data_IF_183598996649
#
_entry.id   IF_183598996649
#
_cell.length_a   1.000
_cell.length_b   1.000
_cell.length_c   1.000
_cell.angle_alpha   90.00
_cell.angle_beta   90.00
_cell.angle_gamma   90.00
#
_symmetry.space_group_name_H-M   'P 1'
#
loop_
_entity.id
_entity.type
_entity.pdbx_description
1 polymer ?
#
# COMPACT_ATOMS: atom_id res chain seq x y z
N UNK A 1 -7.60 13.50 -8.55
CA UNK A 1 -6.71 13.79 -7.71
C UNK A 1 -7.01 13.62 -6.04
N UNK A 2 -7.28 12.71 -5.08
CA UNK A 2 -7.45 13.59 -3.84
C UNK A 2 -6.27 13.28 -3.06
N UNK A 3 -5.69 14.24 -2.36
CA UNK A 3 -4.75 14.03 -1.11
C UNK A 3 -5.01 13.87 0.32
N UNK A 4 -4.19 12.78 0.90
CA UNK A 4 -4.56 12.35 2.53
C UNK A 4 -3.23 12.37 2.76
N UNK A 5 -3.10 13.11 3.99
CA UNK A 5 -2.13 12.67 5.27
C UNK A 5 -2.80 12.27 5.92
N UNK A 6 -2.23 10.62 6.58
CA UNK A 6 -1.98 10.10 7.89
C UNK A 6 -1.23 10.31 8.74
N UNK A 7 -1.71 10.20 10.05
CA UNK A 7 -0.81 11.20 11.05
C UNK A 7 -0.41 9.86 11.85
N UNK A 8 0.58 10.19 12.74
CA UNK A 8 1.45 9.23 13.60
C UNK A 8 0.51 8.13 14.78
N UNK A 9 0.62 7.09 14.48
CA UNK A 9 -0.09 5.69 14.75
C UNK A 9 -0.95 4.99 13.96
N UNK A 10 -1.72 5.82 12.82
CA UNK A 10 -2.37 4.89 11.90
C UNK A 10 -2.01 3.76 11.32
N UNK A 11 -2.31 3.27 10.66
CA UNK A 11 -1.93 1.73 9.84
C UNK A 11 -2.10 1.92 8.27
N UNK A 12 -0.93 2.36 7.60
CA UNK A 12 -1.29 2.78 6.56
C UNK A 12 -2.14 2.35 5.22
N UNK A 13 -2.10 0.65 5.56
CA UNK A 13 -3.14 0.14 4.79
C UNK A 13 -4.63 -0.01 5.09
N UNK A 14 -4.88 0.13 6.52
CA UNK A 14 -6.13 0.03 6.88
C UNK A 14 -7.19 1.52 6.54
N UNK A 15 -5.98 2.63 6.80
CA UNK A 15 -6.07 3.99 6.48
C UNK A 15 -6.63 3.77 4.68
N UNK A 16 -5.65 4.15 3.53
CA UNK A 16 -6.13 3.62 2.33
C UNK A 16 -7.24 2.80 2.22
N UNK A 17 -7.76 1.47 2.61
CA UNK A 17 -8.49 1.01 2.32
C UNK A 17 -10.24 1.78 3.04
N UNK A 18 -10.15 2.26 4.39
CA UNK A 18 -11.19 3.35 4.58
C UNK A 18 -11.17 4.51 4.14
N UNK A 19 -10.39 5.15 3.68
CA UNK A 19 -10.71 6.39 2.62
C UNK A 19 -10.76 6.39 1.33
N UNK A 20 -11.01 4.92 0.21
CA UNK A 20 -11.35 5.22 -0.99
C UNK A 20 -12.00 3.99 -1.33
N UNK A 21 -12.71 4.11 -2.47
CA UNK A 21 -13.86 2.83 -2.43
C UNK A 21 -13.20 2.04 -3.30
N UNK A 22 -12.71 2.58 -4.66
CA UNK A 22 -11.79 2.34 -6.08
C UNK A 22 -10.81 3.71 -6.50
N UNK A 23 -9.56 3.38 -6.84
CA UNK A 23 -8.97 4.32 -7.14
C UNK A 23 -7.22 3.64 -7.31
N UNK A 24 -6.48 4.89 -8.20
CA UNK A 24 -4.88 4.00 -8.17
C UNK A 24 -3.87 5.01 -7.30
N UNK A 25 -2.99 4.62 -6.31
CA UNK A 25 -2.24 5.07 -5.50
C UNK A 25 -1.15 5.55 -6.82
N UNK A 26 -1.07 7.26 -6.92
CA UNK A 26 -0.15 7.71 -7.80
C UNK A 26 1.51 8.17 -7.13
N UNK A 27 1.39 8.25 -5.79
CA UNK A 27 2.41 8.29 -4.97
C UNK A 27 2.01 8.28 -3.28
N UNK A 28 3.46 7.79 -2.43
CA UNK A 28 2.63 8.03 -1.10
C UNK A 28 4.96 7.80 -0.63
N UNK A 29 4.70 9.51 0.14
CA UNK A 29 5.93 9.00 0.96
C UNK A 29 5.72 9.57 2.31
N UNK A 30 6.32 9.39 3.09
CA UNK A 30 6.36 9.65 4.64
C UNK A 30 7.46 8.64 5.69
N UNK A 31 6.81 8.41 6.82
CA UNK A 31 7.61 7.47 7.71
C UNK A 31 6.52 6.40 8.09
N UNK A 32 7.41 5.63 8.69
CA UNK A 32 6.71 4.34 9.33
C UNK A 32 7.88 3.74 10.55
N UNK A 33 6.98 3.03 11.53
CA UNK A 33 7.50 2.91 12.95
C UNK A 33 8.05 1.39 12.46
N UNK A 34 7.54 0.67 11.63
CA UNK A 34 7.83 -1.05 10.67
C UNK A 34 6.83 -0.72 9.98
N UNK A 35 7.44 -1.92 8.96
CA UNK A 35 6.59 -2.03 8.06
C UNK A 35 6.47 -3.55 8.05
N UNK A 36 5.52 -4.20 7.59
CA UNK A 36 4.61 -5.96 7.24
C UNK A 36 4.60 -5.93 5.43
N UNK A 37 5.57 -6.27 5.07
CA UNK A 37 5.43 -6.88 3.87
C UNK A 37 5.31 -8.73 3.32
N UNK A 38 5.18 -8.84 2.22
CA UNK A 38 4.88 -10.09 1.54
C UNK A 38 6.33 -10.11 0.26
N UNK A 39 7.12 -11.01 0.89
CA UNK A 39 7.98 -10.86 -0.65
C UNK A 39 7.81 -11.90 -1.50
N UNK A 40 8.27 -11.77 -2.50
CA UNK A 40 8.27 -12.55 -3.77
C UNK A 40 7.96 -13.60 -3.88
N UNK A 41 8.48 -14.59 -2.77
CA UNK A 41 8.60 -15.74 -2.75
C UNK A 41 7.11 -16.16 -1.39
N UNK A 42 6.02 -15.28 -1.54
CA UNK A 42 5.37 -15.30 -0.36
C UNK A 42 5.14 -15.15 1.04
N UNK A 43 6.57 -15.11 1.34
CA UNK A 43 6.84 -15.02 2.91
C UNK A 43 6.67 -13.40 3.65
N UNK A 44 6.57 -13.72 4.72
CA UNK A 44 6.18 -12.41 5.43
C UNK A 44 7.13 -11.87 5.98
N UNK A 45 7.42 -10.59 5.93
CA UNK A 45 9.10 -9.95 6.81
C UNK A 45 7.83 -8.14 7.19
N UNK A 46 8.80 -8.58 8.65
CA UNK A 46 8.88 -7.42 9.38
C UNK A 46 9.89 -6.63 9.34
N UNK A 47 10.16 -5.08 8.79
CA UNK A 47 10.98 -4.94 9.16
C UNK A 47 11.08 -3.54 10.13
N UNK A 48 11.80 -3.22 10.61
CA UNK A 48 11.34 -2.67 11.83
C UNK A 48 12.30 -1.23 11.41
N UNK A 49 11.46 0.22 11.99
CA UNK A 49 11.98 1.30 11.66
C UNK A 49 12.89 1.79 12.52
N UNK A 50 13.26 3.01 12.44
CA UNK A 50 12.50 4.09 12.09
C UNK A 50 12.68 3.82 10.30
N UNK A 51 11.62 4.02 9.48
CA UNK A 51 11.44 3.90 7.67
C UNK A 51 11.07 4.80 7.59
N UNK A 52 11.64 5.73 6.56
CA UNK A 52 10.73 6.72 5.38
C UNK A 52 10.66 5.80 4.14
N UNK A 53 9.62 5.98 3.52
CA UNK A 53 8.70 5.36 2.50
C UNK A 53 9.08 6.39 1.21
N UNK A 54 10.28 5.45 0.69
CA UNK A 54 10.54 6.16 -0.38
C UNK A 54 9.26 6.16 -2.02
N UNK A 55 8.33 5.04 -1.69
CA UNK A 55 7.16 4.81 -2.72
C UNK A 55 6.09 4.05 -2.26
N UNK A 56 5.23 4.66 -2.77
CA UNK A 56 4.16 3.61 -2.59
C UNK A 56 2.92 3.52 -3.97
N UNK A 57 2.87 2.73 -4.52
CA UNK A 57 1.75 2.19 -5.77
C UNK A 57 1.08 1.37 -6.08
N UNK A 58 -0.18 1.09 -6.11
CA UNK A 58 -1.36 0.15 -6.52
C UNK A 58 -2.57 0.39 -6.57
N UNK A 59 -2.94 -0.31 -6.37
CA UNK A 59 -4.97 -0.27 -6.95
C UNK A 59 -5.46 -0.51 -5.73
N UNK A 60 -6.46 0.40 -5.88
CA UNK A 60 -7.84 0.08 -4.61
C UNK A 60 -9.02 -0.17 -5.31
N UNK A 61 -9.87 -1.32 -4.18
CA UNK A 61 -10.96 -1.88 -5.20
C UNK A 61 -11.66 -2.02 -3.80
N UNK A 62 -13.44 -2.39 -3.70
CA UNK A 62 -13.75 -2.94 -2.41
C UNK A 62 -13.36 -4.62 -2.16
N UNK A 63 -13.58 -4.90 -3.19
CA UNK A 63 -13.02 -6.61 -3.20
C UNK A 63 -11.14 -6.45 -2.20
N UNK A 64 -10.57 -5.65 -2.05
CA UNK A 64 -9.19 -5.45 -1.53
C UNK A 64 -7.80 -4.28 -2.36
N UNK A 65 -7.13 -3.90 -1.52
CA UNK A 65 -5.75 -3.02 -2.14
C UNK A 65 -4.96 -4.48 -2.22
N UNK A 66 -3.64 -3.66 -3.60
CA UNK A 66 -2.73 -4.28 -4.11
C UNK A 66 -2.03 -3.22 -3.96
N UNK A 67 -1.41 -2.84 -3.20
CA UNK A 67 -0.19 -1.96 -2.52
C UNK A 67 1.33 -2.26 -2.41
N UNK A 68 1.80 -1.84 -3.01
CA UNK A 68 3.46 -2.33 -2.96
C UNK A 68 3.99 -0.88 -2.23
N UNK A 69 5.16 -1.07 -1.80
CA UNK A 69 5.90 -0.19 -0.70
C UNK A 69 7.44 -0.48 -1.18
N UNK A 70 8.63 0.68 -0.90
CA UNK A 70 9.55 0.32 -0.82
C UNK A 70 9.98 1.59 0.31
N UNK A 71 10.86 0.58 1.26
CA UNK A 71 11.16 1.77 2.70
C UNK A 71 12.62 1.74 2.66
N UNK A 72 12.97 2.76 3.42
CA UNK A 72 14.58 2.69 3.62
C UNK A 72 15.10 2.94 5.17
N UNK A 73 15.89 2.25 6.05
CA UNK A 73 16.49 2.16 7.32
C UNK A 73 16.90 3.45 7.59
N UNK A 74 17.27 3.22 8.57
CA UNK A 74 18.61 4.57 9.10
C UNK A 74 20.19 4.46 8.41
N UNK A 75 20.32 3.42 7.29
CA UNK A 75 21.59 3.09 6.37
C UNK A 75 20.97 3.42 5.21
N UNK A 76 19.76 3.62 5.00
CA UNK A 76 19.70 3.67 3.00
C UNK A 76 19.40 2.39 2.92
N UNK A 77 19.40 1.42 3.37
CA UNK A 77 19.17 0.12 2.97
C UNK A 77 17.96 0.34 2.53
N UNK A 78 17.24 -0.24 1.11
CA UNK A 78 16.26 -0.40 0.76
C UNK A 78 15.42 -1.80 0.64
N UNK A 79 14.31 -1.78 1.31
CA UNK A 79 13.58 -3.12 1.57
C UNK A 79 12.25 -2.95 0.94
N UNK A 80 11.80 -3.80 -0.07
CA UNK A 80 10.45 -3.56 -0.44
C UNK A 80 9.70 -4.64 -0.53
N UNK A 81 8.52 -4.63 -0.92
CA UNK A 81 7.26 -5.91 -1.11
C UNK A 81 6.05 -5.47 -1.34
N UNK A 82 4.90 -6.55 -1.21
CA UNK A 82 3.95 -6.52 -1.14
C UNK A 82 3.15 -5.73 0.13
N UNK A 83 2.54 -4.53 0.35
CA UNK A 83 2.28 -4.22 1.73
C UNK A 83 1.00 -5.06 2.43
N UNK A 84 1.63 -4.84 3.70
CA UNK A 84 0.27 -5.86 4.81
C UNK A 84 0.01 -4.70 5.70
N UNK A 85 -1.16 -4.78 6.47
CA UNK A 85 -1.37 -4.04 8.01
C UNK A 85 -0.28 -4.59 8.71
N UNK A 86 0.01 -3.68 10.10
CA UNK A 86 1.16 -3.65 10.87
C UNK A 86 2.34 -2.65 10.07
N UNK A 87 1.77 -1.63 9.27
CA UNK A 87 2.63 -0.58 9.06
C UNK A 87 2.07 0.75 9.90
N UNK A 88 2.35 1.06 11.36
CA UNK A 88 2.47 2.73 11.67
C UNK A 88 2.75 3.24 11.24
N UNK A 89 2.21 4.58 10.82
CA UNK A 89 3.01 5.52 10.74
C UNK A 89 3.61 6.38 11.65
N UNK A 90 4.75 7.03 11.31
CA UNK A 90 5.85 7.48 12.35
C UNK A 90 5.58 8.69 12.56
N UNK A 91 5.82 9.53 11.70
CA UNK A 91 5.66 11.07 11.95
C UNK A 91 4.44 11.73 10.71
N UNK A 92 4.76 11.49 9.30
CA UNK A 92 3.35 11.84 8.74
C UNK A 92 3.52 10.48 7.42
N UNK A 93 2.09 10.31 6.78
CA UNK A 93 2.52 9.67 5.25
C UNK A 93 1.63 10.70 4.54
N UNK A 94 2.29 11.44 3.41
CA UNK A 94 1.27 12.01 2.56
C UNK A 94 1.07 10.97 1.06
N UNK A 95 -0.06 11.29 0.74
CA UNK A 95 -0.65 9.63 -0.54
C UNK A 95 -1.50 10.93 -1.27
N UNK A 96 -1.54 10.69 -2.53
CA UNK A 96 -1.88 11.04 -3.65
C UNK A 96 -2.83 9.79 -4.89
N UNK A 97 -4.07 9.88 -4.55
CA UNK A 97 -5.12 8.38 -5.54
C UNK A 97 -5.57 9.55 -6.37
N UNK A 98 -5.76 8.81 -7.65
CA UNK A 98 -6.79 8.99 -8.52
C UNK A 98 -7.98 8.40 -8.14
N UNK A 99 -9.16 8.78 -8.13
CA UNK A 99 -10.13 8.02 -7.82
C UNK A 99 -10.11 7.38 -9.47
N UNK A 100 -10.70 6.16 -9.81
CA UNK A 100 -11.12 5.64 -10.95
C UNK A 100 -12.58 5.88 -11.18
N UNK A 101 -13.30 6.14 -12.02
CA UNK A 101 -14.74 6.58 -12.52
C UNK A 101 -15.37 5.21 -12.91
N UNK A 102 -14.84 4.24 -13.87
CA UNK A 102 -15.60 2.90 -13.80
C UNK A 102 -15.48 2.04 -12.54
N UNK A 103 -15.60 0.69 -12.88
CA UNK A 103 -15.68 -0.38 -11.78
C UNK A 103 -14.41 -1.59 -11.22
N UNK A 104 -13.31 -1.50 -10.29
CA UNK A 104 -12.57 -2.24 -10.28
C UNK A 104 -12.65 -3.28 -9.66
N UNK A 105 -12.77 -4.81 -9.91
CA UNK A 105 -13.38 -5.78 -9.12
C UNK A 105 -12.04 -6.52 -9.13
N UNK A 106 -11.74 -7.60 -7.95
CA UNK A 106 -10.40 -8.58 -8.07
C UNK A 106 -11.43 -10.03 -7.61
N UNK A 107 -11.16 -10.06 -9.00
CA UNK A 107 -11.88 -12.15 -9.32
C UNK A 107 -10.79 -12.82 -9.73
N UNK A 108 -10.74 -13.98 -8.81
CA UNK A 108 -10.17 -15.71 -9.04
C UNK A 108 -10.12 -15.93 -10.43
N UNK A 109 -8.13 -15.52 -10.24
CA UNK A 109 -8.05 -16.31 -11.52
C UNK A 109 -7.55 -17.72 -11.38
N UNK A 110 -7.84 -18.32 -12.36
CA UNK A 110 -7.27 -19.81 -12.00
C UNK A 110 -5.61 -20.27 -12.90
N UNK A 111 -5.65 -19.39 -13.55
CA UNK A 111 -3.82 -19.16 -13.80
C UNK A 111 -2.77 -18.99 -13.25
N UNK A 112 -3.37 -18.08 -11.88
CA UNK A 112 -2.54 -17.41 -10.99
C UNK A 112 -2.74 -18.04 -9.54
N UNK A 113 -3.83 -18.30 -9.79
CA UNK A 113 -4.37 -18.73 -8.06
C UNK A 113 -4.60 -17.59 -7.16
N UNK A 114 -4.67 -16.39 -7.99
CA UNK A 114 -5.25 -15.25 -7.05
C UNK A 114 -6.19 -14.50 -7.60
N UNK A 115 -6.92 -13.00 -6.80
CA UNK A 115 -7.91 -12.58 -7.15
C UNK A 115 -7.13 -11.32 -8.11
N UNK A 116 -7.14 -12.04 -9.08
CA UNK A 116 -6.31 -10.62 -10.18
C UNK A 116 -7.37 -9.25 -10.06
N UNK A 117 -7.00 -8.44 -10.80
CA UNK A 117 -7.22 -7.53 -11.05
C UNK A 117 -8.74 -7.66 -12.81
N UNK A 118 -9.68 -6.96 -12.20
CA UNK A 118 -10.49 -6.65 -13.27
C UNK A 118 -11.09 -5.25 -13.79
N UNK A 119 -10.66 -4.99 -14.45
CA UNK A 119 -11.70 -3.25 -14.90
C UNK A 119 -12.47 -3.22 -15.91
N UNK A 120 -13.72 -2.58 -15.18
CA UNK A 120 -14.73 -2.63 -15.79
C UNK A 120 -15.55 -0.98 -16.41
N UNK A 121 -15.61 -0.62 -17.23
CA UNK A 121 -15.58 1.23 -17.53
C UNK A 121 -17.27 0.72 -17.37
#
# INVERSE_FOLDING_TARGET
MILIRLEPGMDLMEEMRAAFSEGVVVTGIGSLHRVRIRTADESELTVEGPLEILSLQGTISPDGVHIHIAVADSEGRVTGGHLRGDSPVRTTAEIAVIPYQGVLRRVMDRRTGYRELLVLE
#
